data_IF_223755316920
#
_entry.id   IF_223755316920
#
_cell.length_a   1.000
_cell.length_b   1.000
_cell.length_c   1.000
_cell.angle_alpha   90.00
_cell.angle_beta   90.00
_cell.angle_gamma   90.00
#
_symmetry.space_group_name_H-M   'P 1'
#
loop_
_entity.id
_entity.type
_entity.pdbx_description
1 polymer ?
#
# COMPACT_ATOMS: atom_id res chain seq x y z
N UNK A 1 4.00 0.00 31.90
CA UNK A 1 5.70 1.15 31.72
C UNK A 1 5.10 1.97 31.03
N UNK A 2 4.79 1.61 29.52
CA UNK A 2 4.78 2.80 28.36
C UNK A 2 3.11 3.82 28.28
N UNK A 3 2.94 3.92 29.59
CA UNK A 3 1.82 4.91 29.47
C UNK A 3 1.94 5.78 30.72
N UNK A 4 3.38 6.03 31.22
CA UNK A 4 3.96 7.50 32.10
C UNK A 4 4.46 8.09 31.37
N UNK A 5 5.01 8.32 30.11
CA UNK A 5 5.18 9.18 29.16
C UNK A 5 4.43 10.51 28.50
N UNK A 6 4.29 11.50 28.91
CA UNK A 6 3.59 12.46 28.32
C UNK A 6 3.89 12.79 26.80
N UNK A 7 3.12 11.22 26.04
CA UNK A 7 3.19 11.23 24.09
C UNK A 7 2.21 11.31 23.98
N UNK A 8 2.23 12.87 22.90
CA UNK A 8 0.60 12.48 22.51
C UNK A 8 0.29 11.05 21.76
N UNK A 9 -1.06 10.99 21.73
CA UNK A 9 -1.42 9.85 20.67
C UNK A 9 -0.74 9.71 18.86
N UNK A 10 -1.05 11.01 18.71
CA UNK A 10 -0.47 10.88 17.50
C UNK A 10 0.63 10.49 16.73
N UNK A 11 1.59 11.17 17.77
CA UNK A 11 3.27 10.90 18.05
C UNK A 11 3.59 9.67 18.14
N UNK A 12 2.99 8.43 19.16
CA UNK A 12 3.16 7.34 18.92
C UNK A 12 2.47 6.62 17.88
N UNK A 13 1.21 6.81 17.46
CA UNK A 13 1.04 6.24 15.78
C UNK A 13 2.08 6.48 15.08
N UNK A 14 2.75 7.36 14.53
CA UNK A 14 3.22 8.27 14.02
C UNK A 14 4.56 7.43 14.03
N UNK A 15 4.84 7.39 15.23
CA UNK A 15 6.53 7.08 15.43
C UNK A 15 6.52 5.65 14.61
N UNK A 16 5.46 4.38 15.45
CA UNK A 16 5.62 3.01 14.85
C UNK A 16 5.51 3.03 13.60
N UNK A 17 4.63 3.58 12.71
CA UNK A 17 4.40 3.76 11.34
C UNK A 17 5.38 4.13 10.71
N UNK A 18 6.34 4.95 11.12
CA UNK A 18 7.83 5.01 10.56
C UNK A 18 8.64 4.08 10.46
N UNK A 19 8.97 3.88 12.20
CA UNK A 19 9.48 2.37 12.18
C UNK A 19 9.49 1.61 11.52
N UNK A 20 8.18 1.03 11.20
CA UNK A 20 7.92 0.14 10.84
C UNK A 20 7.87 0.25 9.19
N UNK A 21 7.25 1.08 9.12
CA UNK A 21 8.09 1.12 7.21
C UNK A 21 9.46 1.36 6.90
N UNK A 22 10.23 2.00 7.80
CA UNK A 22 11.53 1.88 7.40
C UNK A 22 12.73 0.06 7.33
N UNK A 23 11.73 -0.48 8.19
CA UNK A 23 12.25 -1.80 8.64
C UNK A 23 11.54 -2.54 6.98
N UNK A 24 10.64 -2.35 6.53
CA UNK A 24 9.62 -2.60 5.70
C UNK A 24 10.52 -2.69 4.45
N UNK A 25 11.30 -1.67 4.40
CA UNK A 25 11.87 -0.67 3.08
C UNK A 25 13.18 -1.69 3.22
N UNK A 26 14.09 -1.59 4.49
CA UNK A 26 14.67 -2.50 4.54
C UNK A 26 15.18 -3.76 4.13
N UNK A 27 13.85 -4.31 4.56
CA UNK A 27 13.66 -6.19 4.43
C UNK A 27 13.57 -6.28 2.76
N UNK A 28 12.51 -5.32 2.04
CA UNK A 28 12.90 -5.41 0.25
C UNK A 28 14.19 -5.50 -0.35
N UNK A 29 15.08 -4.23 0.10
CA UNK A 29 16.31 -3.65 -0.24
C UNK A 29 17.12 -5.07 -0.01
N UNK A 30 17.05 -5.99 1.01
CA UNK A 30 17.69 -7.10 1.27
C UNK A 30 17.47 -8.45 0.32
N UNK A 31 15.67 -8.29 0.27
CA UNK A 31 15.11 -9.25 -0.46
C UNK A 31 15.64 -9.38 -2.00
N UNK A 32 16.22 -8.13 -2.67
CA UNK A 32 16.14 -8.00 -3.79
C UNK A 32 17.71 -8.17 -4.25
N UNK A 33 18.45 -7.79 -3.04
CA UNK A 33 20.00 -8.18 -3.12
C UNK A 33 20.45 -9.67 -2.59
N UNK A 34 19.38 -10.24 -2.00
CA UNK A 34 20.09 -11.91 -2.24
C UNK A 34 19.03 -12.35 -3.56
N UNK A 35 17.96 -11.80 -3.88
CA UNK A 35 17.52 -12.18 -5.30
C UNK A 35 18.45 -12.01 -6.45
N UNK A 36 19.48 -11.09 -6.12
CA UNK A 36 20.26 -10.52 -7.64
C UNK A 36 21.95 -11.43 -7.20
N UNK A 37 22.29 -11.78 -6.03
CA UNK A 37 23.31 -12.83 -5.39
C UNK A 37 23.07 -14.02 -5.99
N UNK A 38 21.79 -14.86 -5.77
CA UNK A 38 21.44 -15.54 -5.74
C UNK A 38 21.13 -16.32 -7.38
N UNK A 39 20.34 -14.87 -8.19
CA UNK A 39 20.24 -15.54 -9.60
C UNK A 39 21.88 -15.40 -9.89
N UNK A 40 22.40 -14.52 -9.67
CA UNK A 40 23.94 -14.31 -10.30
C UNK A 40 25.23 -15.49 -10.23
N UNK A 41 24.63 -16.21 -8.54
CA UNK A 41 25.34 -17.45 -8.57
C UNK A 41 25.00 -18.82 -9.04
N UNK A 42 23.66 -18.62 -9.75
CA UNK A 42 23.17 -20.03 -10.20
C UNK A 42 23.31 -19.90 -11.76
N UNK A 43 23.30 -18.62 -12.05
CA UNK A 43 23.54 -18.60 -13.89
C UNK A 43 24.60 -17.55 -14.36
N UNK A 44 25.99 -18.19 -14.26
CA UNK A 44 26.66 -17.13 -14.83
C UNK A 44 26.85 -16.81 -16.02
N UNK A 45 25.48 -16.40 -16.48
CA UNK A 45 25.15 -16.20 -18.08
C UNK A 45 24.99 -14.88 -18.26
N UNK A 46 25.93 -13.79 -18.93
CA UNK A 46 26.08 -12.64 -18.58
C UNK A 46 24.74 -12.19 -20.03
N UNK A 47 24.25 -13.28 -20.62
CA UNK A 47 23.03 -12.98 -21.45
C UNK A 47 21.37 -13.20 -20.61
N UNK A 48 21.48 -13.13 -19.48
CA UNK A 48 20.79 -12.81 -18.39
C UNK A 48 20.38 -11.47 -17.99
N UNK A 49 21.62 -10.83 -17.76
CA UNK A 49 21.36 -9.56 -17.66
C UNK A 49 21.56 -8.53 -18.30
N UNK A 50 22.10 -8.96 -19.79
CA UNK A 50 21.93 -8.40 -20.93
C UNK A 50 20.24 -8.31 -21.13
N UNK A 51 19.38 -9.16 -20.74
CA UNK A 51 17.88 -9.30 -21.37
C UNK A 51 17.32 -8.35 -20.28
N UNK A 52 17.63 -8.86 -19.07
CA UNK A 52 16.84 -7.70 -17.90
C UNK A 52 17.53 -6.35 -18.04
N UNK A 53 18.60 -5.51 -18.88
CA UNK A 53 18.69 -4.63 -19.55
C UNK A 53 18.08 -4.17 -20.14
N UNK A 54 17.83 -4.90 -21.45
CA UNK A 54 16.77 -4.54 -22.56
C UNK A 54 15.84 -4.22 -22.40
N UNK A 55 14.88 -5.26 -21.19
CA UNK A 55 13.60 -5.15 -20.77
C UNK A 55 13.88 -3.88 -20.06
N UNK A 56 14.78 -3.29 -18.67
CA UNK A 56 14.75 -2.01 -18.10
C UNK A 56 13.85 -0.60 -19.35
N UNK A 57 15.27 -0.74 -20.29
CA UNK A 57 15.12 0.40 -21.30
C UNK A 57 13.79 0.71 -22.07
N UNK A 58 12.91 -1.03 -22.17
CA UNK A 58 11.60 -0.34 -22.73
C UNK A 58 10.90 -0.09 -21.84
N UNK A 59 11.03 0.17 -20.57
CA UNK A 59 9.76 0.41 -20.07
C UNK A 59 9.93 1.85 -19.18
N UNK A 60 8.35 2.54 -19.60
CA UNK A 60 8.70 3.83 -19.06
C UNK A 60 8.89 4.14 -17.81
N UNK A 61 9.69 5.61 -17.50
CA UNK A 61 10.33 5.80 -16.35
C UNK A 61 9.28 6.30 -15.42
N UNK A 62 8.03 6.70 -16.21
CA UNK A 62 7.25 7.69 -15.37
C UNK A 62 6.34 6.42 -14.48
N UNK A 63 6.18 4.85 -15.22
CA UNK A 63 5.72 3.33 -14.52
C UNK A 63 6.29 3.08 -13.43
N UNK A 64 7.50 3.10 -13.79
CA UNK A 64 8.73 2.93 -12.90
C UNK A 64 8.58 3.73 -11.46
N UNK A 65 8.50 5.10 -11.44
CA UNK A 65 8.30 6.06 -10.88
C UNK A 65 6.91 5.74 -9.85
N UNK A 66 6.04 5.84 -10.37
CA UNK A 66 4.31 5.59 -9.81
C UNK A 66 4.00 4.60 -9.05
N UNK A 67 4.98 2.99 -9.79
CA UNK A 67 4.97 2.12 -8.89
C UNK A 67 6.01 1.57 -8.09
N UNK A 68 6.58 2.65 -7.70
CA UNK A 68 7.55 2.26 -6.30
C UNK A 68 6.66 3.07 -5.52
N UNK A 69 6.24 4.23 -5.99
CA UNK A 69 5.82 5.33 -5.22
C UNK A 69 4.15 4.50 -4.31
N UNK A 70 3.82 3.77 -5.38
CA UNK A 70 2.52 2.17 -4.95
C UNK A 70 3.05 1.67 -4.04
N UNK A 71 4.25 1.26 -4.33
CA UNK A 71 4.41 0.12 -3.07
C UNK A 71 4.82 1.10 -1.91
N UNK A 72 5.77 2.08 -1.60
CA UNK A 72 5.95 2.55 -0.59
C UNK A 72 4.66 3.05 -0.16
N UNK A 73 3.14 3.58 -0.40
CA UNK A 73 1.91 4.39 0.02
C UNK A 73 1.13 2.78 0.45
N UNK A 74 1.31 1.81 -0.42
CA UNK A 74 0.62 0.45 -0.06
C UNK A 74 1.18 -0.31 1.51
N UNK A 75 2.69 -0.01 1.94
CA UNK A 75 3.43 -0.67 2.80
C UNK A 75 2.36 0.28 4.10
N UNK A 76 2.16 1.71 3.57
CA UNK A 76 1.91 2.87 4.77
C UNK A 76 0.22 2.26 4.81
N UNK A 77 -0.44 2.18 4.04
CA UNK A 77 -1.67 1.73 4.21
C UNK A 77 -2.10 1.03 4.85
N UNK A 78 -1.32 -0.58 4.36
CA UNK A 78 -1.53 -1.55 5.40
C UNK A 78 -1.22 -1.44 7.01
N UNK A 79 -0.38 -0.40 7.05
CA UNK A 79 0.27 -0.64 8.42
C UNK A 79 -0.68 0.70 9.42
N UNK A 80 -1.62 1.45 8.63
CA UNK A 80 -2.46 2.21 9.31
C UNK A 80 -3.79 1.16 9.45
N UNK A 81 -3.84 0.78 8.42
CA UNK A 81 -5.13 -0.41 8.69
C UNK A 81 -5.38 -1.29 9.43
N UNK A 82 -3.96 -1.93 9.46
CA UNK A 82 -4.08 -2.88 10.89
C UNK A 82 -4.22 -1.90 12.55
N UNK A 83 -3.57 -0.80 12.29
CA UNK A 83 -3.85 0.10 13.45
C UNK A 83 -5.56 0.46 13.51
N UNK A 84 -5.92 0.44 12.51
CA UNK A 84 -7.41 0.81 12.75
C UNK A 84 -8.40 -0.07 13.05
N UNK A 85 -7.85 -1.54 12.95
CA UNK A 85 -8.27 -3.09 13.07
C UNK A 85 -7.84 -3.12 14.88
N UNK A 86 -6.76 -2.45 15.04
CA UNK A 86 -6.36 -3.20 16.92
C UNK A 86 -7.38 -2.10 17.43
N UNK A 87 -7.54 -0.82 16.92
CA UNK A 87 -8.20 0.51 17.66
C UNK A 87 -9.52 -0.17 18.17
N UNK A 88 -10.36 -0.64 17.05
CA UNK A 88 -11.52 -1.11 16.95
C UNK A 88 -11.91 -2.28 17.90
N UNK A 89 -10.89 -3.14 17.58
CA UNK A 89 -11.28 -4.51 18.63
C UNK A 89 -10.74 -4.50 20.19
N UNK A 90 -9.85 -3.37 20.21
CA UNK A 90 -9.96 -2.75 22.52
C UNK A 90 -11.25 -2.66 22.40
N UNK A 91 -12.51 -2.59 21.53
CA UNK A 91 -13.83 -2.08 22.20
C UNK A 91 -14.40 -3.24 22.94
N UNK A 92 -14.15 -5.08 22.28
CA UNK A 92 -14.48 -6.02 22.83
C UNK A 92 -14.01 -6.76 24.19
N UNK A 93 -14.17 -7.52 24.78
CA UNK A 93 -14.12 -8.51 26.33
C UNK A 93 -12.62 -9.14 25.08
N UNK A 94 -12.89 -10.07 23.87
CA UNK A 94 -11.45 -10.69 23.21
C UNK A 94 -10.97 -9.89 22.02
N UNK A 95 -10.20 -8.54 22.75
CA UNK A 95 -9.57 -8.03 22.01
C UNK A 95 -8.85 -8.49 20.99
N UNK A 96 -7.87 -9.57 21.09
CA UNK A 96 -7.10 -9.91 20.15
C UNK A 96 -7.77 -10.58 18.45
N UNK A 97 -9.07 -11.86 19.18
CA UNK A 97 -9.71 -12.38 18.57
C UNK A 97 -10.58 -10.69 17.30
N UNK A 98 -11.15 -9.81 17.81
CA UNK A 98 -11.72 -9.11 17.65
C UNK A 98 -11.51 -7.99 16.47
N UNK A 99 -9.80 -7.85 16.94
CA UNK A 99 -8.82 -7.14 16.41
C UNK A 99 -8.37 -7.90 14.63
N UNK A 100 -8.40 -8.81 14.78
CA UNK A 100 -8.48 -9.91 13.30
C UNK A 100 -9.68 -9.92 12.68
N UNK A 101 -10.78 -9.84 13.47
CA UNK A 101 -12.00 -9.54 12.61
C UNK A 101 -12.38 -8.64 11.89
N UNK A 102 -11.94 -7.35 12.86
CA UNK A 102 -12.26 -6.07 11.60
C UNK A 102 -10.90 -5.53 11.12
N UNK A 103 -9.47 -6.13 11.14
CA UNK A 103 -8.95 -6.43 10.14
C UNK A 103 -9.51 -6.77 8.90
N UNK A 104 -9.63 -8.05 9.06
CA UNK A 104 -10.44 -8.66 7.64
C UNK A 104 -11.62 -8.10 7.04
N UNK A 105 -12.33 -7.77 7.90
CA UNK A 105 -13.69 -6.52 7.19
C UNK A 105 -13.10 -5.72 6.70
N UNK A 106 -12.29 -4.98 7.44
CA UNK A 106 -11.46 -3.52 6.67
C UNK A 106 -11.08 -3.93 5.51
N UNK A 107 -9.85 -4.66 5.04
CA UNK A 107 -9.54 -5.31 3.94
C UNK A 107 -10.56 -5.32 3.12
N UNK A 108 -11.48 -6.41 3.04
CA UNK A 108 -12.32 -6.61 2.11
C UNK A 108 -13.31 -5.59 1.71
N UNK A 109 -13.62 -4.90 2.99
CA UNK A 109 -14.47 -3.13 2.58
C UNK A 109 -13.78 -2.73 1.78
N UNK A 110 -12.46 -2.08 1.63
CA UNK A 110 -11.63 -1.67 0.65
C UNK A 110 -11.83 -2.42 -0.28
N UNK A 111 -11.16 -3.62 -0.55
CA UNK A 111 -11.19 -3.91 -1.70
C UNK A 111 -12.73 -3.88 -2.59
N UNK A 112 -13.58 -4.13 -1.85
CA UNK A 112 -15.04 -4.06 -2.62
C UNK A 112 -14.67 -2.58 -2.85
N UNK A 113 -14.68 -1.42 -2.18
CA UNK A 113 -15.06 -0.17 -2.66
C UNK A 113 -14.03 0.35 -3.86
N UNK A 114 -12.78 -0.20 -3.98
CA UNK A 114 -11.96 0.01 -4.76
C UNK A 114 -12.52 -0.29 -5.85
N UNK A 115 -12.98 -1.47 -6.11
CA UNK A 115 -13.45 -2.02 -7.24
C UNK A 115 -14.33 -1.45 -7.92
N UNK A 116 -15.43 -1.31 -6.92
CA UNK A 116 -17.12 -0.44 -7.43
C UNK A 116 -16.33 0.88 -8.01
N UNK A 117 -15.51 1.49 -7.72
CA UNK A 117 -14.70 2.88 -8.07
C UNK A 117 -13.95 2.68 -9.49
N UNK A 118 -13.17 1.98 -8.78
CA UNK A 118 -12.47 1.79 -10.74
C UNK A 118 -13.21 1.02 -11.63
N UNK A 119 -14.26 0.76 -11.93
CA UNK A 119 -14.79 -0.07 -12.69
C UNK A 119 -15.55 0.98 -13.48
N UNK A 120 -16.03 2.20 -12.67
CA UNK A 120 -17.25 2.58 -13.67
C UNK A 120 -15.79 4.31 -14.28
N UNK A 121 -14.86 4.14 -13.61
CA UNK A 121 -13.71 5.08 -13.97
C UNK A 121 -13.23 4.46 -15.48
N UNK A 122 -12.54 3.24 -15.26
CA UNK A 122 -12.28 2.48 -16.45
C UNK A 122 -13.46 2.48 -17.67
N UNK A 123 -14.72 2.40 -17.31
CA UNK A 123 -15.49 2.27 -18.30
C UNK A 123 -15.74 3.81 -19.25
N UNK A 124 -15.50 4.93 -18.32
CA UNK A 124 -15.23 6.45 -18.49
C UNK A 124 -14.50 7.23 -18.95
N UNK A 125 -13.39 5.74 -19.13
CA UNK A 125 -12.43 6.94 -19.45
C UNK A 125 -12.09 6.49 -21.17
N UNK A 126 -12.17 7.73 -21.73
CA UNK A 126 -12.11 7.57 -23.30
C UNK A 126 -10.66 7.05 -24.10
N UNK A 127 -9.77 6.71 -22.92
CA UNK A 127 -8.50 6.10 -23.32
C UNK A 127 -9.05 4.89 -23.72
N UNK A 128 -9.77 3.79 -22.98
CA UNK A 128 -10.10 2.49 -22.68
C UNK A 128 -10.75 1.95 -23.40
N UNK A 129 -12.11 3.02 -23.97
CA UNK A 129 -12.89 2.84 -25.22
C UNK A 129 -12.06 2.46 -25.99
N UNK A 130 -11.12 3.29 -26.29
CA UNK A 130 -10.25 3.08 -27.63
C UNK A 130 -9.39 2.28 -27.89
N UNK A 131 -8.81 1.66 -26.61
CA UNK A 131 -8.24 0.51 -26.32
C UNK A 131 -8.78 -0.84 -26.55
N UNK A 132 -10.56 -0.41 -26.15
CA UNK A 132 -11.45 -1.70 -26.08
C UNK A 132 -11.83 -2.00 -27.81
N UNK A 133 -11.60 -0.70 -28.88
CA UNK A 133 -11.91 -0.45 -30.14
C UNK A 133 -10.49 -0.75 -30.84
N UNK A 134 -9.44 -1.37 -30.31
CA UNK A 134 -8.34 -1.64 -31.42
C UNK A 134 -7.65 -0.53 -31.97
N UNK A 135 -8.00 0.50 -31.48
CA UNK A 135 -6.73 2.35 -31.58
C UNK A 135 -5.94 2.10 -31.04
N UNK A 136 -4.32 2.16 -31.61
CA UNK A 136 -2.93 2.67 -31.55
C UNK A 136 -2.75 2.93 -29.79
N UNK A 137 -3.36 2.58 -28.72
CA UNK A 137 -2.75 3.82 -27.66
C UNK A 137 -1.63 2.86 -27.03
N UNK A 138 -0.66 4.15 -26.43
CA UNK A 138 0.63 3.10 -25.66
C UNK A 138 0.06 2.27 -24.31
N UNK A 139 0.08 1.22 -24.39
CA UNK A 139 -0.12 0.50 -23.24
C UNK A 139 0.25 1.05 -22.05
N UNK A 140 1.33 1.67 -21.48
CA UNK A 140 2.02 2.23 -20.64
C UNK A 140 0.95 3.83 -20.29
N UNK A 141 0.51 4.29 -21.43
CA UNK A 141 -0.48 5.36 -20.98
C UNK A 141 -1.95 5.30 -20.04
N UNK A 142 -2.00 4.11 -20.43
CA UNK A 142 -3.50 3.82 -19.99
C UNK A 142 -3.18 3.17 -18.29
N UNK A 143 -2.00 2.02 -18.31
CA UNK A 143 -2.17 1.69 -16.74
C UNK A 143 -0.74 2.74 -16.02
N UNK A 144 -0.35 3.66 -16.31
CA UNK A 144 -0.41 4.88 -15.74
C UNK A 144 -1.10 5.68 -15.11
N UNK A 145 -2.29 5.90 -15.92
CA UNK A 145 -3.08 6.60 -15.61
C UNK A 145 -4.08 6.06 -14.48
N UNK A 146 -4.40 4.27 -14.66
CA UNK A 146 -4.97 4.01 -13.48
C UNK A 146 -4.19 3.53 -12.06
N UNK A 147 -2.48 3.96 -12.59
CA UNK A 147 -1.61 3.56 -11.11
C UNK A 147 -1.85 4.71 -10.09
N UNK A 148 -2.04 6.31 -10.86
CA UNK A 148 -1.98 7.38 -10.33
C UNK A 148 -3.31 7.15 -9.70
N UNK A 149 -4.70 7.30 -10.54
CA UNK A 149 -5.91 6.66 -9.93
C UNK A 149 -5.61 5.95 -8.64
N UNK A 150 -4.91 4.51 -8.54
CA UNK A 150 -5.31 4.29 -7.37
C UNK A 150 -4.51 4.14 -6.27
N UNK A 151 -3.33 5.23 -6.38
CA UNK A 151 -2.41 6.05 -5.65
C UNK A 151 -3.12 6.70 -5.05
N UNK A 152 -4.15 7.90 -5.64
CA UNK A 152 -4.93 8.10 -4.89
C UNK A 152 -5.93 8.14 -4.04
N UNK A 153 -6.26 6.60 -4.23
CA UNK A 153 -7.48 5.98 -3.45
C UNK A 153 -7.05 5.57 -2.50
N UNK A 154 -5.74 4.88 -2.71
CA UNK A 154 -4.81 4.57 -1.19
C UNK A 154 -4.61 5.59 -0.36
N UNK A 155 -4.04 6.58 -0.49
CA UNK A 155 -4.12 7.87 0.27
C UNK A 155 -5.40 8.34 0.88
N UNK A 156 -6.33 8.27 0.15
CA UNK A 156 -7.64 8.58 0.72
C UNK A 156 -7.93 7.28 1.93
N UNK A 157 -8.03 6.29 1.35
CA UNK A 157 -8.35 5.17 2.38
C UNK A 157 -7.40 5.25 3.70
N UNK A 158 -6.13 5.34 3.42
CA UNK A 158 -4.89 5.61 4.87
C UNK A 158 -5.28 6.59 5.39
N UNK A 159 -6.08 7.74 4.87
CA UNK A 159 -6.13 9.47 6.07
C UNK A 159 -7.52 8.84 7.00
N UNK A 160 -8.30 8.09 5.84
CA UNK A 160 -9.72 7.48 6.64
C UNK A 160 -9.40 6.59 7.63
N UNK A 161 -8.39 5.76 7.85
CA UNK A 161 -8.14 5.19 8.50
C UNK A 161 -7.32 5.59 9.84
N UNK A 162 -6.74 6.57 9.67
CA UNK A 162 -5.84 7.21 10.46
C UNK A 162 -7.16 7.74 11.04
N UNK A 163 -8.01 8.81 10.39
CA UNK A 163 -8.82 9.20 11.14
C UNK A 163 -9.04 8.50 12.31
N UNK A 164 -10.08 7.38 11.84
CA UNK A 164 -10.64 6.54 12.90
C UNK A 164 -10.48 5.58 13.73
N UNK A 165 -8.81 5.41 13.15
CA UNK A 165 -7.91 4.91 14.45
C UNK A 165 -7.96 6.01 15.49
N UNK A 166 -7.37 7.36 15.33
CA UNK A 166 -7.52 8.59 16.27
C UNK A 166 -8.91 8.80 16.93
N UNK A 167 -10.22 8.43 16.14
CA UNK A 167 -11.15 8.86 17.30
C UNK A 167 -11.81 7.62 17.90
N UNK A 168 -11.02 6.39 17.37
CA UNK A 168 -11.29 5.29 18.32
C UNK A 168 -10.40 5.64 19.64
N UNK A 169 -9.48 5.74 19.66
CA UNK A 169 -8.19 5.89 20.96
C UNK A 169 -9.00 7.10 21.38
N UNK A 170 -9.21 8.63 21.38
CA UNK A 170 -9.77 9.15 21.68
C UNK A 170 -10.73 8.90 22.88
N UNK A 171 -11.83 8.46 22.03
CA UNK A 171 -12.94 7.86 22.91
C UNK A 171 -12.61 6.90 24.58
N UNK A 172 -11.74 5.90 23.90
CA UNK A 172 -11.17 5.31 24.94
C UNK A 172 -10.29 6.17 26.03
N UNK A 173 -10.00 6.64 25.99
CA UNK A 173 -8.49 7.39 27.02
C UNK A 173 -9.42 8.58 27.59
N UNK A 174 -10.83 9.15 27.04
CA UNK A 174 -11.42 9.67 28.52
C UNK A 174 -12.11 9.29 29.24
N UNK A 175 -12.54 7.95 29.56
CA UNK A 175 -13.44 7.23 30.05
C UNK A 175 -12.55 6.66 31.25
N UNK A 176 -11.41 7.63 31.91
CA UNK A 176 -10.55 6.55 33.07
C UNK A 176 -9.94 7.93 33.38
#
# INVERSE_FOLDING_TARGET
LMHTLPVSKNSLILSKTISSTVFIILSFVFTILFLFVGVYGLWFDSSFLFFFWDLFKQIDTLFIILTLLSILISVIYNQVMIYASIALGQKHNNKVMYSVIYGVVLYNVTQILSVVILIPVMFLDPNYQKYINGTSISDFALINGYLLFALFLSILFTVAYYILTVKVLDKKLNLG
#
